data_IF_342603904231
#
_entry.id   IF_342603904231
#
_cell.length_a   1.000
_cell.length_b   1.000
_cell.length_c   1.000
_cell.angle_alpha   90.00
_cell.angle_beta   90.00
_cell.angle_gamma   90.00
#
_symmetry.space_group_name_H-M   'P 1'
#
loop_
_entity.id
_entity.type
_entity.pdbx_description
1 polymer ?
#
# COMPACT_ATOMS: atom_id res chain seq x y z
N UNK A 1 -23.83 11.56 0.57
CA UNK A 1 -22.39 11.87 0.22
C UNK A 1 -22.35 13.01 -0.83
N UNK A 2 -22.06 14.47 -0.05
CA UNK A 2 -21.87 15.10 -0.87
C UNK A 2 -20.34 15.95 -0.86
N UNK A 3 -19.34 14.77 -0.50
CA UNK A 3 -17.98 15.06 -0.86
C UNK A 3 -17.27 14.48 -2.10
N UNK A 4 -17.27 15.87 -3.12
CA UNK A 4 -16.73 15.24 -4.06
C UNK A 4 -15.25 14.57 -4.61
N UNK A 5 -14.19 14.75 -3.88
CA UNK A 5 -12.96 14.10 -3.57
C UNK A 5 -13.15 12.38 -3.41
N UNK A 6 -14.32 11.82 -2.37
CA UNK A 6 -14.49 10.79 -2.10
C UNK A 6 -15.36 10.47 -3.39
N UNK A 7 -16.25 10.85 -4.31
CA UNK A 7 -17.20 10.01 -5.27
C UNK A 7 -16.09 10.12 -6.54
N UNK A 8 -14.97 10.97 -6.70
CA UNK A 8 -13.53 10.13 -7.48
C UNK A 8 -13.10 9.63 -6.76
N UNK A 9 -12.74 9.11 -5.55
CA UNK A 9 -11.97 7.70 -5.52
C UNK A 9 -12.31 6.99 -5.54
N UNK A 10 -13.87 6.77 -5.14
CA UNK A 10 -14.48 5.36 -4.82
C UNK A 10 -14.29 4.19 -6.32
N UNK A 11 -14.78 4.71 -7.58
CA UNK A 11 -14.42 3.82 -8.09
C UNK A 11 -12.92 2.92 -8.58
N UNK A 12 -11.90 4.14 -8.38
CA UNK A 12 -10.78 3.94 -8.28
C UNK A 12 -9.61 2.74 -6.66
N UNK A 13 -10.35 3.25 -5.70
CA UNK A 13 -10.50 2.28 -4.36
C UNK A 13 -11.16 0.59 -4.93
N UNK A 14 -12.48 0.73 -5.33
CA UNK A 14 -12.80 -0.58 -5.84
C UNK A 14 -11.96 -1.20 -6.57
N UNK A 15 -11.50 -0.78 -7.86
CA UNK A 15 -10.59 -1.46 -8.71
C UNK A 15 -9.55 -1.74 -7.96
N UNK A 16 -8.53 -0.93 -6.94
CA UNK A 16 -7.40 -1.22 -6.60
C UNK A 16 -7.74 -2.78 -5.54
N UNK A 17 -8.90 -2.16 -4.78
CA UNK A 17 -9.31 -3.69 -3.94
C UNK A 17 -9.69 -4.69 -4.31
N UNK A 18 -9.78 -4.96 -5.87
CA UNK A 18 -10.00 -6.07 -6.32
C UNK A 18 -8.94 -6.61 -6.67
N UNK A 19 -8.32 -5.85 -6.86
CA UNK A 19 -6.38 -6.06 -7.71
C UNK A 19 -5.74 -6.71 -6.37
N UNK A 20 -5.74 -5.85 -5.05
CA UNK A 20 -4.94 -6.44 -3.87
C UNK A 20 -5.88 -7.61 -3.49
N UNK A 21 -6.92 -8.02 -3.57
CA UNK A 21 -7.34 -9.19 -2.82
C UNK A 21 -6.78 -10.44 -3.52
N UNK A 22 -6.32 -10.04 -4.83
CA UNK A 22 -5.65 -11.28 -5.78
C UNK A 22 -3.87 -11.05 -5.22
N UNK A 23 -3.46 -10.40 -4.73
CA UNK A 23 -1.81 -10.43 -4.08
C UNK A 23 -2.02 -11.11 -3.01
N UNK A 24 -0.14 -11.22 -2.91
CA UNK A 24 0.68 -12.20 -2.03
C UNK A 24 1.67 -11.52 -1.23
N UNK A 25 1.28 -11.05 -0.23
CA UNK A 25 0.16 -11.59 0.76
C UNK A 25 -1.49 -10.87 0.03
N UNK A 26 -2.39 -11.45 0.56
CA UNK A 26 -3.59 -10.57 0.29
C UNK A 26 -3.79 -9.43 1.01
N UNK A 27 -3.74 -8.06 0.55
CA UNK A 27 -4.15 -6.63 1.28
C UNK A 27 -5.65 -6.20 0.67
N UNK A 28 -6.25 -6.45 2.16
CA UNK A 28 -7.78 -6.00 2.15
C UNK A 28 -7.91 -4.69 2.32
N UNK A 29 -8.97 -3.95 1.50
CA UNK A 29 -9.37 -2.51 1.34
C UNK A 29 -10.73 -2.55 2.09
N UNK A 30 -10.60 -1.84 2.99
CA UNK A 30 -11.72 -1.19 3.68
C UNK A 30 -12.26 0.28 3.85
N UNK A 31 -13.99 0.18 3.81
CA UNK A 31 -14.21 1.88 4.16
C UNK A 31 -15.41 1.46 5.19
N UNK A 32 -15.03 2.89 5.91
CA UNK A 32 -15.93 2.93 7.19
C UNK A 32 -16.57 4.04 6.68
N UNK A 33 -17.84 4.20 7.30
CA UNK A 33 -18.78 5.43 6.92
C UNK A 33 -18.67 6.49 8.18
N UNK A 34 -17.83 7.17 8.46
CA UNK A 34 -17.78 7.95 9.68
C UNK A 34 -18.56 9.04 10.11
N UNK A 35 -20.00 8.83 9.40
CA UNK A 35 -21.36 9.44 9.68
C UNK A 35 -22.10 8.74 10.42
N UNK A 36 -21.68 7.67 10.71
CA UNK A 36 -22.16 6.89 11.54
C UNK A 36 -21.44 6.36 11.97
N UNK A 37 -20.01 5.74 12.62
CA UNK A 37 -18.87 5.80 13.27
C UNK A 37 -18.32 6.76 13.94
N UNK A 38 -18.78 7.82 14.89
CA UNK A 38 -18.23 9.10 14.92
C UNK A 38 -16.95 8.60 16.16
N UNK A 39 -16.83 7.90 16.58
CA UNK A 39 -16.22 7.68 18.24
C UNK A 39 -14.94 6.57 17.39
N UNK A 40 -14.90 5.97 16.67
CA UNK A 40 -13.89 5.31 15.70
C UNK A 40 -13.29 6.43 15.06
N UNK A 41 -13.82 7.06 14.04
CA UNK A 41 -13.23 8.00 13.09
C UNK A 41 -12.58 8.96 14.13
N UNK A 42 -13.28 9.57 15.33
CA UNK A 42 -12.43 10.39 16.37
C UNK A 42 -11.31 9.84 16.92
N UNK A 43 -11.44 8.50 17.28
CA UNK A 43 -9.91 7.44 17.55
C UNK A 43 -8.64 7.75 17.07
N UNK A 44 -9.07 7.58 15.42
CA UNK A 44 -8.06 7.84 14.69
C UNK A 44 -8.23 9.03 13.85
N UNK A 45 -8.48 10.40 14.60
CA UNK A 45 -8.12 11.71 14.10
C UNK A 45 -8.61 12.04 12.47
N UNK A 46 -9.56 11.48 11.57
CA UNK A 46 -9.94 11.48 10.71
C UNK A 46 -10.77 13.25 11.17
N UNK A 47 -10.30 14.06 10.81
CA UNK A 47 -10.83 15.59 10.67
C UNK A 47 -11.44 15.56 9.14
N UNK A 48 -10.99 14.92 7.75
CA UNK A 48 -11.92 15.19 6.67
C UNK A 48 -11.65 13.97 5.58
N UNK A 49 -12.64 14.13 4.15
CA UNK A 49 -12.66 13.14 3.98
C UNK A 49 -12.34 13.15 2.21
N UNK A 50 -11.52 12.34 2.10
CA UNK A 50 -11.23 10.88 2.04
C UNK A 50 -10.15 11.05 2.75
N UNK A 51 -9.53 10.54 4.32
CA UNK A 51 -8.91 9.75 4.89
C UNK A 51 -8.30 8.71 4.76
N UNK A 52 -7.14 7.98 4.14
CA UNK A 52 -7.01 6.90 4.46
C UNK A 52 -5.55 6.28 5.17
N UNK A 53 -6.30 5.33 5.57
CA UNK A 53 -5.03 4.51 7.30
C UNK A 53 -4.83 3.39 6.86
N UNK A 54 -3.51 3.19 7.18
CA UNK A 54 -2.88 1.72 6.72
C UNK A 54 -3.04 1.02 7.91
N UNK A 55 -3.08 -0.19 8.39
CA UNK A 55 -2.97 -0.68 9.40
C UNK A 55 -2.46 -2.21 8.78
N UNK A 56 -1.37 -2.96 9.81
CA UNK A 56 -0.81 -4.02 9.98
C UNK A 56 -1.03 -4.39 11.41
N UNK A 57 -1.50 -5.95 11.02
CA UNK A 57 -1.89 -7.32 12.02
C UNK A 57 -2.81 -6.15 12.89
N UNK A 58 -3.95 -5.50 12.61
CA UNK A 58 -5.00 -4.85 13.58
C UNK A 58 -4.32 -3.25 13.78
N UNK A 59 -3.10 -3.10 13.76
CA UNK A 59 -2.69 -1.91 15.06
C UNK A 59 -2.49 -0.81 13.50
N UNK A 60 -2.78 0.12 13.94
CA UNK A 60 -2.57 1.47 13.14
C UNK A 60 -1.31 1.75 12.60
N UNK A 61 -0.39 1.47 11.57
CA UNK A 61 0.82 1.45 10.88
C UNK A 61 1.44 3.41 10.80
N UNK A 62 0.29 3.67 9.76
CA UNK A 62 0.54 5.11 9.69
C UNK A 62 -0.13 5.69 8.53
N UNK A 63 -0.39 7.07 7.95
CA UNK A 63 -1.40 7.35 6.94
C UNK A 63 -1.13 7.86 5.66
N UNK A 64 -2.19 6.97 5.08
CA UNK A 64 -1.63 7.01 3.67
C UNK A 64 -1.66 7.77 2.55
N UNK A 65 -0.04 8.19 2.14
CA UNK A 65 0.46 9.30 1.41
C UNK A 65 0.38 9.03 0.01
N UNK A 66 0.20 7.81 -0.80
CA UNK A 66 0.09 7.67 -1.69
C UNK A 66 -0.71 8.23 -2.92
N UNK A 67 -0.35 7.65 -4.21
CA UNK A 67 -1.41 8.09 -5.54
C UNK A 67 -3.08 8.06 -4.99
N UNK A 68 -3.81 8.28 -5.57
CA UNK A 68 -5.36 8.36 -5.22
C UNK A 68 -6.26 7.80 -6.84
N UNK A 69 -5.24 6.91 -7.76
CA UNK A 69 -5.71 6.21 -9.25
C UNK A 69 -5.33 4.78 -8.48
N UNK A 70 -6.16 4.68 -8.91
CA UNK A 70 -6.30 2.73 -8.76
C UNK A 70 -4.56 1.76 -9.10
N UNK A 71 -4.03 1.91 -9.81
CA UNK A 71 -2.92 2.06 -9.96
C UNK A 71 -1.76 2.45 -8.95
N UNK A 72 -1.69 3.33 -8.68
CA UNK A 72 -1.08 4.11 -7.49
C UNK A 72 -1.24 3.43 -5.92
N UNK A 73 -2.26 3.10 -5.97
CA UNK A 73 -2.89 2.65 -4.72
C UNK A 73 -1.96 1.20 -4.83
N UNK A 74 -1.92 0.47 -5.66
CA UNK A 74 -1.98 -0.99 -6.47
C UNK A 74 -0.47 -1.57 -5.34
N UNK A 75 0.41 -0.26 -6.43
CA UNK A 75 1.58 -0.23 -6.41
C UNK A 75 2.39 0.11 -4.89
N UNK A 76 1.50 1.20 -4.06
CA UNK A 76 1.95 1.92 -3.15
C UNK A 76 1.81 0.35 -1.84
N UNK A 77 0.69 -0.22 -1.92
CA UNK A 77 0.17 -1.07 -1.10
C UNK A 77 1.11 -2.97 -1.03
N UNK A 78 1.39 -2.66 -2.69
CA UNK A 78 2.31 -4.10 -2.77
C UNK A 78 3.72 -3.52 -2.51
N UNK A 79 4.38 -2.46 -2.41
CA UNK A 79 6.03 -1.70 -1.61
C UNK A 79 5.68 -2.20 -0.20
N UNK A 80 4.58 -1.90 0.35
CA UNK A 80 4.16 -2.33 1.92
C UNK A 80 4.49 -3.20 2.80
N UNK A 81 3.51 -4.16 1.29
CA UNK A 81 2.76 -5.48 1.67
C UNK A 81 4.13 -6.75 1.37
N UNK A 82 5.08 -6.27 0.60
CA UNK A 82 6.10 -7.23 -0.03
C UNK A 82 7.21 -7.30 1.37
N UNK A 83 8.20 -7.88 1.07
CA UNK A 83 9.46 -8.25 1.68
C UNK A 83 10.22 -6.92 1.91
N UNK A 84 10.73 -6.34 2.90
CA UNK A 84 11.40 -4.93 2.89
C UNK A 84 12.68 -5.26 2.06
N UNK A 85 13.78 -6.25 1.80
CA UNK A 85 14.27 -6.11 0.61
C UNK A 85 13.83 -7.50 -0.44
N UNK A 86 14.03 -7.44 -1.37
CA UNK A 86 13.66 -8.14 -2.62
C UNK A 86 15.43 -9.11 -2.64
N UNK A 87 14.97 -10.62 -2.62
CA UNK A 87 16.42 -11.05 -2.51
C UNK A 87 16.46 -11.14 -4.24
N UNK A 88 17.95 -10.87 -5.10
CA UNK A 88 18.42 -10.94 -6.13
C UNK A 88 18.75 -12.17 -6.41
N UNK A 89 18.95 -12.91 -7.00
CA UNK A 89 19.37 -14.48 -7.14
C UNK A 89 20.19 -14.22 -8.35
N UNK A 90 20.57 -12.89 -9.43
CA UNK A 90 21.14 -13.28 -10.87
C UNK A 90 21.55 -11.89 -10.92
N UNK A 91 22.65 -11.60 -11.60
CA UNK A 91 22.92 -10.84 -11.97
C UNK A 91 21.91 -9.82 -12.94
N UNK A 92 21.25 -10.80 -13.82
CA UNK A 92 20.37 -10.15 -15.13
C UNK A 92 18.96 -9.39 -13.97
N UNK A 93 18.64 -9.85 -13.12
CA UNK A 93 17.77 -9.65 -11.99
C UNK A 93 18.03 -8.26 -11.03
N UNK A 94 19.75 -8.57 -10.84
CA UNK A 94 20.25 -7.10 -10.58
C UNK A 94 19.90 -5.83 -11.48
N UNK A 95 20.32 -6.63 -12.79
CA UNK A 95 20.72 -5.12 -13.61
C UNK A 95 18.53 -4.63 -14.20
N UNK A 96 17.59 -5.31 -14.02
CA UNK A 96 16.35 -4.90 -13.96
C UNK A 96 16.06 -4.59 -13.11
N UNK A 97 16.46 -4.86 -12.02
CA UNK A 97 16.09 -3.99 -10.70
C UNK A 97 16.65 -2.57 -10.58
N UNK A 98 17.96 -2.29 -11.11
CA UNK A 98 18.73 -0.95 -10.97
C UNK A 98 18.23 -0.24 -12.44
N UNK A 99 17.72 -0.86 -13.44
CA UNK A 99 17.60 -0.10 -14.50
C UNK A 99 16.05 0.37 -14.75
N UNK A 100 15.38 0.15 -13.27
CA UNK A 100 14.05 0.93 -13.12
C UNK A 100 14.48 2.56 -12.43
N UNK A 101 13.99 2.93 -13.40
CA UNK A 101 13.65 4.60 -12.90
C UNK A 101 13.28 4.85 -11.45
N UNK A 102 13.29 4.73 -10.65
CA UNK A 102 13.07 4.22 -9.55
C UNK A 102 14.85 4.57 -8.30
N UNK A 103 14.84 4.88 -7.07
CA UNK A 103 15.90 4.96 -6.08
C UNK A 103 16.25 3.62 -5.91
N UNK A 104 17.02 2.91 -6.19
CA UNK A 104 17.32 1.54 -5.58
C UNK A 104 18.59 1.55 -4.95
N UNK A 105 18.00 0.94 -3.48
CA UNK A 105 19.58 0.81 -2.72
C UNK A 105 19.64 -0.92 -2.55
N UNK A 106 21.00 -1.14 -2.79
CA UNK A 106 21.09 -2.54 -3.28
C UNK A 106 22.06 -3.31 -1.87
N UNK A 107 21.83 -3.66 -0.95
CA UNK A 107 22.61 -4.26 0.23
C UNK A 107 23.21 -5.49 -0.48
N UNK A 108 24.75 -5.67 -0.50
CA UNK A 108 25.27 -7.03 -0.46
C UNK A 108 25.45 -7.55 0.94
N UNK A 109 24.91 -8.77 1.29
CA UNK A 109 26.05 -9.37 2.38
C UNK A 109 26.11 -10.86 2.03
N UNK A 110 27.27 -10.92 2.55
CA UNK A 110 27.99 -11.95 1.54
C UNK A 110 27.75 -13.27 2.95
N UNK A 111 26.91 -13.58 3.53
CA UNK A 111 26.58 -14.34 4.11
C UNK A 111 25.08 -15.79 3.51
N UNK A 112 25.38 -15.92 2.64
CA UNK A 112 24.65 -17.35 2.52
C UNK A 112 25.85 -18.26 1.38
N UNK A 113 26.41 -18.60 2.98
CA UNK A 113 26.90 -20.26 2.67
C UNK A 113 26.01 -21.17 3.16
N UNK A 114 25.31 -21.61 1.67
CA UNK A 114 24.91 -23.01 1.49
C UNK A 114 25.68 -24.07 0.84
N UNK A 115 26.49 -24.43 1.76
CA UNK A 115 27.43 -25.63 1.93
C UNK A 115 25.61 -26.98 1.29
#
# INVERSE_FOLDING_TARGET
LRCGHCKRLAPEYEKAATKLKTNDPPVGLAKVDCTAETKTCGKYGVSGFPTLKIFRNGVFAQDYDGPREAEGIVKYMRGQAGPSAVELKSYEQFEKFVDTDEMSVVGESSSVFIS
#
